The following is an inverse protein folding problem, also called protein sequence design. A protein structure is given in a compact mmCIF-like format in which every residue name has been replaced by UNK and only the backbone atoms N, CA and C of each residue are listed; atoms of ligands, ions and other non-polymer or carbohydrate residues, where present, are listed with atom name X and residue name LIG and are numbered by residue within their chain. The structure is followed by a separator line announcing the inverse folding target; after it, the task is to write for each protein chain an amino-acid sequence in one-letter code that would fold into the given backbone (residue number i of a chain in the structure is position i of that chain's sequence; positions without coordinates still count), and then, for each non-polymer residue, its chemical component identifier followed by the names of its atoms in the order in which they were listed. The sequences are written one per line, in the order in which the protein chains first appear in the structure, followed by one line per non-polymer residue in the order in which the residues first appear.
data_IF_705353304060
#
_entry.id   IF_705353304060
#
_cell.length_a   1.000
_cell.length_b   1.000
_cell.length_c   1.000
_cell.angle_alpha   90.00
_cell.angle_beta   90.00
_cell.angle_gamma   90.00
#
_symmetry.space_group_name_H-M   'P 1'
#
loop_
_entity.id
_entity.type
_entity.pdbx_description
1 polymer ?
#
# COMPACT_ATOMS: atom_id res chain seq x y z
N UNK A 1 -5.85 18.53 3.17
CA UNK A 1 -4.76 18.76 1.91
C UNK A 1 -4.62 20.23 2.07
N UNK A 2 -3.21 20.64 1.89
CA UNK A 2 -2.65 22.38 1.36
C UNK A 2 -3.36 22.18 0.21
N UNK A 3 -3.36 23.38 -0.53
CA UNK A 3 -3.94 23.81 -2.05
C UNK A 3 -2.83 23.36 -2.72
N UNK A 4 -1.66 24.16 -2.16
CA UNK A 4 -0.11 23.83 -2.44
C UNK A 4 0.75 22.38 -2.89
N UNK A 5 0.13 21.61 -2.06
CA UNK A 5 0.42 20.29 -2.63
C UNK A 5 -0.01 19.64 -3.29
N UNK A 6 -1.41 19.80 -3.74
CA UNK A 6 -2.36 19.15 -4.50
C UNK A 6 -1.83 20.10 -5.73
N UNK A 7 -1.52 21.11 -6.35
CA UNK A 7 -0.49 21.69 -7.31
C UNK A 7 0.59 21.29 -7.19
N UNK A 8 1.38 21.37 -6.70
CA UNK A 8 3.06 21.20 -6.67
C UNK A 8 3.31 19.89 -6.79
N UNK A 9 2.83 18.77 -6.73
CA UNK A 9 3.30 17.22 -6.59
C UNK A 9 3.62 17.09 -7.51
N UNK A 10 2.83 16.80 -8.71
CA UNK A 10 3.32 16.02 -10.15
C UNK A 10 4.59 17.06 -10.53
N UNK A 11 4.83 18.20 -10.03
CA UNK A 11 5.91 18.86 -10.82
C UNK A 11 7.08 18.20 -10.20
N UNK A 12 7.30 17.16 -9.14
CA UNK A 12 8.70 16.66 -8.47
C UNK A 12 8.14 15.05 -8.54
N UNK A 13 7.47 14.80 -9.95
CA UNK A 13 6.90 13.36 -9.84
C UNK A 13 6.38 12.52 -8.36
N UNK A 14 5.73 13.28 -7.77
CA UNK A 14 4.48 12.82 -6.52
C UNK A 14 3.16 12.76 -7.49
N UNK A 15 2.64 11.77 -6.49
CA UNK A 15 1.09 11.68 -6.26
C UNK A 15 0.41 10.92 -5.30
N UNK A 16 -0.95 11.17 -5.49
CA UNK A 16 -1.82 10.83 -4.41
C UNK A 16 -2.83 9.83 -4.77
N UNK A 17 -1.83 8.56 -4.72
CA UNK A 17 -2.58 7.32 -5.40
C UNK A 17 -4.19 6.84 -4.57
N UNK A 18 -3.98 6.91 -2.91
CA UNK A 18 -5.36 6.44 -2.52
C UNK A 18 -6.35 7.52 -2.48
N UNK A 19 -6.67 8.90 -3.53
CA UNK A 19 -7.71 9.65 -3.13
C UNK A 19 -9.06 9.73 -3.54
N UNK A 20 -9.01 8.20 -4.59
CA UNK A 20 -10.60 7.17 -4.68
C UNK A 20 -10.10 5.92 -3.99
N UNK A 21 -11.33 5.23 -3.41
CA UNK A 21 -11.51 3.73 -2.96
C UNK A 21 -11.48 3.14 -4.30
N UNK A 22 -10.78 2.34 -4.54
CA UNK A 22 -11.30 1.20 -5.98
C UNK A 22 -12.29 0.49 -5.38
N UNK A 23 -13.40 -0.22 -6.26
CA UNK A 23 -14.23 -0.78 -6.26
C UNK A 23 -13.98 -2.36 -5.75
N UNK A 24 -14.67 -2.67 -4.78
CA UNK A 24 -14.32 -4.20 -4.23
C UNK A 24 -13.22 -4.03 -3.20
N UNK A 25 -12.28 -3.40 -2.93
CA UNK A 25 -11.02 -3.43 -1.95
C UNK A 25 -11.56 -2.21 -0.46
N UNK A 26 -11.34 -3.14 0.19
CA UNK A 26 -11.27 -2.58 1.92
C UNK A 26 -9.78 -1.57 2.41
N UNK A 27 -9.73 -0.71 1.26
CA UNK A 27 -8.82 0.65 1.68
C UNK A 27 -9.51 1.50 1.58
N UNK A 28 -9.46 2.50 2.38
CA UNK A 28 -10.73 3.60 2.66
C UNK A 28 -9.35 4.39 1.64
N UNK A 29 -10.40 5.62 1.47
CA UNK A 29 -9.71 7.17 0.99
C UNK A 29 -8.49 7.88 1.99
N UNK A 30 -7.16 7.67 1.49
CA UNK A 30 -6.49 7.89 2.56
C UNK A 30 -5.54 9.45 1.56
N UNK A 31 -6.26 10.54 2.05
CA UNK A 31 -5.91 11.87 1.11
C UNK A 31 -4.50 12.65 1.39
N UNK A 32 -3.70 11.99 2.61
CA UNK A 32 -2.36 12.04 3.15
C UNK A 32 -1.78 11.51 2.62
N UNK A 33 -1.71 10.49 2.02
CA UNK A 33 -1.14 9.73 1.00
C UNK A 33 -0.54 10.32 0.02
N UNK A 34 1.26 10.33 0.10
CA UNK A 34 1.84 11.32 -1.28
C UNK A 34 2.89 10.04 -1.61
N UNK A 35 3.00 9.72 -2.75
CA UNK A 35 4.08 8.47 -3.47
C UNK A 35 5.15 8.97 -4.17
N UNK A 36 6.50 9.09 -4.32
CA UNK A 36 7.22 9.28 -5.34
C UNK A 36 7.31 8.31 -5.96
N UNK A 37 6.69 8.95 -7.56
CA UNK A 37 6.33 7.69 -8.50
C UNK A 37 7.43 7.03 -9.06
N UNK A 38 8.79 7.23 -9.15
CA UNK A 38 9.81 6.72 -9.61
C UNK A 38 10.03 5.75 -8.93
N UNK A 39 9.99 5.84 -7.54
CA UNK A 39 10.07 4.48 -6.45
C UNK A 39 8.63 3.73 -6.85
N UNK A 40 7.76 3.98 -6.12
CA UNK A 40 6.81 3.79 -5.77
C UNK A 40 5.93 2.78 -7.06
N UNK A 41 6.35 3.03 -8.39
CA UNK A 41 5.73 1.98 -9.55
C UNK A 41 6.96 1.05 -9.26
N UNK A 42 8.03 0.91 -9.27
CA UNK A 42 8.87 -0.32 -8.96
C UNK A 42 8.55 -1.28 -7.54
N UNK A 43 8.41 -0.48 -6.57
CA UNK A 43 8.21 -1.21 -5.33
C UNK A 43 7.07 -1.96 -5.13
N UNK A 44 5.69 -1.48 -6.14
CA UNK A 44 4.24 -1.59 -6.71
C UNK A 44 4.89 -3.22 -7.65
N UNK A 45 5.47 -2.61 -8.64
CA UNK A 45 5.64 -4.40 -9.15
C UNK A 45 6.68 -5.64 -8.63
N UNK A 46 7.09 -5.57 -7.67
CA UNK A 46 7.88 -6.53 -6.55
C UNK A 46 7.30 -6.90 -5.40
N UNK A 47 6.19 -6.09 -5.13
CA UNK A 47 5.62 -6.01 -3.99
C UNK A 47 4.41 -7.60 -4.26
N UNK A 48 4.53 -8.83 -3.32
CA UNK A 48 3.99 -9.77 -3.53
C UNK A 48 4.17 -10.34 -2.08
N UNK A 49 2.92 -11.12 -1.69
CA UNK A 49 2.04 -11.66 -0.61
C UNK A 49 3.76 -12.04 0.46
N UNK A 50 4.46 -12.80 -0.70
CA UNK A 50 5.79 -13.42 0.30
C UNK A 50 6.65 -12.35 0.68
N UNK A 51 6.74 -11.26 -0.17
CA UNK A 51 7.78 -10.01 0.62
C UNK A 51 7.27 -9.21 2.13
N UNK A 52 5.62 -9.32 1.59
CA UNK A 52 4.90 -8.97 2.51
C UNK A 52 5.19 -10.11 4.03
N UNK A 53 5.14 -11.26 4.11
CA UNK A 53 5.49 -12.22 5.01
C UNK A 53 6.72 -12.11 5.53
N UNK A 54 7.66 -12.33 4.48
CA UNK A 54 9.34 -12.24 5.05
C UNK A 54 9.80 -10.78 5.71
N UNK A 55 8.78 -9.84 5.86
CA UNK A 55 8.82 -8.94 6.35
C UNK A 55 8.81 -8.51 7.88
N UNK A 56 8.13 -9.71 8.47
CA UNK A 56 7.68 -9.50 9.89
C UNK A 56 7.13 -11.00 10.29
N UNK A 57 8.48 -11.95 9.40
CA UNK A 57 8.08 -13.65 9.56
C UNK A 57 9.45 -13.86 11.08
N UNK A 58 10.50 -13.17 11.62
CA UNK A 58 10.76 -13.21 12.08
C UNK A 58 10.38 -12.50 13.84
N UNK A 59 9.26 -11.46 13.79
CA UNK A 59 8.82 -10.92 14.93
C UNK A 59 7.52 -11.63 15.40
N UNK A 60 7.74 -11.42 16.82
CA UNK A 60 6.59 -11.67 17.54
C UNK A 60 5.22 -10.74 17.29
N UNK A 61 4.56 -11.97 16.60
CA UNK A 61 3.19 -11.03 16.57
C UNK A 61 2.24 -12.45 16.99
N UNK A 62 1.26 -11.70 17.77
CA UNK A 62 0.18 -12.32 18.41
C UNK A 62 -0.79 -12.98 16.94
N UNK A 63 -1.08 -14.13 17.19
CA UNK A 63 -2.36 -15.25 16.05
C UNK A 63 -1.14 -15.49 14.60
N UNK A 64 0.23 -15.49 14.83
CA UNK A 64 1.12 -15.68 13.19
C UNK A 64 0.67 -16.64 12.49
N UNK A 65 0.44 -17.32 13.24
CA UNK A 65 -0.22 -18.60 12.43
C UNK A 65 -1.43 -18.41 11.77
N UNK A 66 -2.65 -17.72 12.67
CA UNK A 66 -3.56 -17.65 11.46
C UNK A 66 -3.36 -16.65 10.05
N UNK A 67 -2.95 -15.22 10.84
CA UNK A 67 -2.14 -14.28 9.88
C UNK A 67 -1.57 -14.76 8.61
N UNK A 68 -1.03 -16.29 8.84
CA UNK A 68 -0.37 -16.61 7.75
C UNK A 68 -0.59 -17.53 7.06
N UNK A 69 -1.80 -18.17 7.32
CA UNK A 69 -2.80 -19.24 6.69
C UNK A 69 -4.11 -18.31 5.79
N UNK A 70 -4.28 -16.72 6.36
CA UNK A 70 -5.32 -16.08 5.66
C UNK A 70 -4.42 -15.23 4.79
N UNK A 71 -3.45 -15.15 4.97
CA UNK A 71 -2.30 -14.29 3.98
C UNK A 71 -2.88 -14.15 2.46
N UNK A 72 -3.09 -15.03 2.11
CA UNK A 72 -3.78 -14.32 0.97
C UNK A 72 -4.82 -14.17 0.26
N UNK A 73 -5.48 -14.36 1.29
CA UNK A 73 -7.24 -13.86 1.22
C UNK A 73 -6.71 -11.98 1.61
N UNK A 74 -6.04 -12.21 2.22
CA UNK A 74 -5.81 -10.53 3.09
C UNK A 74 -5.26 -9.84 2.10
N UNK A 75 -3.73 -10.16 1.49
CA UNK A 75 -3.53 -9.55 0.27
C UNK A 75 -4.06 -9.41 -0.67
N UNK A 76 -5.33 -10.31 -1.47
CA UNK A 76 -6.36 -10.04 -2.39
C UNK A 76 -6.99 -9.07 -2.02
N UNK A 77 -7.63 -8.78 -1.03
CA UNK A 77 -8.55 -7.85 -0.38
C UNK A 77 -7.86 -7.00 -0.76
N UNK A 78 -6.45 -6.52 0.00
CA UNK A 78 -6.07 -5.27 0.36
C UNK A 78 -5.32 -4.54 -0.59
N UNK A 79 -4.42 -5.26 -1.19
CA UNK A 79 -3.17 -5.30 -2.08
C UNK A 79 -2.92 -5.09 -3.16
N UNK A 80 -4.07 -5.93 -3.91
CA UNK A 80 -4.19 -6.73 -5.67
C UNK A 80 -5.05 -6.19 -6.27
#
# INVERSE_FOLDING_TARGET
MSEFLAENLSDFDFALPFMHQPEGKKVGREPWHISYLPLAQQAMQLFTADVLLQAWYHELVEGKEILVMHLPEIFEQYMV
#
